data_IF_784348388537
#
_entry.id   IF_784348388537
#
_cell.length_a   1.000
_cell.length_b   1.000
_cell.length_c   1.000
_cell.angle_alpha   90.00
_cell.angle_beta   90.00
_cell.angle_gamma   90.00
#
_symmetry.space_group_name_H-M   'P 1'
#
loop_
_entity.id
_entity.type
_entity.pdbx_description
1 polymer ?
#
# COMPACT_ATOMS: atom_id res chain seq x y z
N UNK A 1 -13.82 -4.31 -11.32
CA UNK A 1 -14.05 -3.09 -10.37
C UNK A 1 -11.96 -2.88 -10.45
N UNK A 2 -11.86 -1.38 -10.87
CA UNK A 2 -11.13 -0.68 -10.62
C UNK A 2 -10.18 -0.58 -9.37
N UNK A 3 -8.87 -1.11 -9.44
CA UNK A 3 -8.18 -0.73 -8.07
C UNK A 3 -8.18 1.11 -8.22
N UNK A 4 -7.93 1.43 -6.51
CA UNK A 4 -7.86 2.83 -6.72
C UNK A 4 -6.16 3.05 -6.69
N UNK A 5 -5.54 2.12 -5.91
CA UNK A 5 -3.81 2.68 -6.12
C UNK A 5 -3.46 1.35 -7.34
N UNK A 6 -2.51 2.49 -7.85
CA UNK A 6 -2.13 0.81 -9.16
C UNK A 6 -0.65 0.21 -8.84
N UNK A 7 -0.21 -0.52 -9.03
CA UNK A 7 1.10 -1.48 -8.76
C UNK A 7 2.15 -0.53 -9.23
N UNK A 8 3.34 -0.88 -8.09
CA UNK A 8 3.99 0.42 -8.03
C UNK A 8 4.03 1.81 -7.06
N UNK A 9 2.61 2.22 -7.06
CA UNK A 9 2.05 2.91 -6.50
C UNK A 9 2.56 3.17 -5.17
N UNK A 10 3.03 4.45 -4.53
CA UNK A 10 3.81 4.65 -3.24
C UNK A 10 2.36 5.08 -2.31
N UNK A 11 2.05 4.28 -1.45
CA UNK A 11 1.02 4.80 -0.19
C UNK A 11 1.26 4.85 0.85
N UNK A 12 0.41 5.11 1.61
CA UNK A 12 0.70 4.86 3.32
C UNK A 12 -0.25 3.90 4.05
N UNK A 13 -0.15 3.79 4.84
CA UNK A 13 -0.94 3.35 6.19
C UNK A 13 -1.39 4.61 6.50
N UNK A 14 -3.26 4.35 6.79
CA UNK A 14 -4.28 5.47 7.35
C UNK A 14 -3.85 5.74 8.61
N UNK A 15 -3.64 4.88 9.35
CA UNK A 15 -3.57 4.79 10.47
C UNK A 15 -2.11 5.38 11.26
N UNK A 16 -1.18 5.26 10.06
CA UNK A 16 0.08 5.40 10.53
C UNK A 16 0.47 5.85 8.82
N UNK A 17 0.65 7.27 8.87
CA UNK A 17 1.01 8.00 7.43
C UNK A 17 2.23 7.66 7.64
N UNK A 18 3.68 7.60 7.99
CA UNK A 18 4.86 7.77 8.49
C UNK A 18 5.33 6.10 7.52
N UNK A 19 4.03 4.99 7.51
CA UNK A 19 4.93 3.98 7.20
C UNK A 19 4.31 3.81 5.67
N UNK A 20 5.17 3.66 5.26
CA UNK A 20 5.40 4.17 3.07
C UNK A 20 5.11 2.74 2.80
N UNK A 21 4.19 2.67 2.08
CA UNK A 21 4.21 1.20 0.89
C UNK A 21 4.69 1.30 -0.22
N UNK A 22 4.69 0.13 -1.21
CA UNK A 22 4.50 0.15 -2.84
C UNK A 22 3.57 -1.03 -2.82
N UNK A 23 2.40 -0.51 -3.46
CA UNK A 23 1.36 -1.07 -3.76
C UNK A 23 2.29 -2.75 -4.81
N UNK A 24 2.04 -3.56 -4.62
CA UNK A 24 2.69 -4.85 -5.58
C UNK A 24 2.07 -5.36 -6.54
N UNK A 25 0.30 -5.62 -5.86
CA UNK A 25 -0.70 -6.66 -6.60
C UNK A 25 -1.64 -6.37 -6.06
N UNK A 26 -2.94 -6.21 -6.44
CA UNK A 26 -4.16 -5.89 -6.01
C UNK A 26 -5.17 -7.44 -6.42
N UNK A 27 -5.65 -7.99 -5.50
CA UNK A 27 -6.65 -8.96 -5.92
C UNK A 27 -7.59 -8.83 -4.55
N UNK A 28 -8.87 -9.11 -5.52
CA UNK A 28 -10.31 -9.28 -4.76
C UNK A 28 -9.99 -8.00 -3.97
N UNK A 29 -10.16 -6.73 -3.94
CA UNK A 29 -10.44 -5.81 -3.17
C UNK A 29 -9.33 -5.83 -2.22
N UNK A 30 -8.01 -6.95 -2.11
CA UNK A 30 -6.79 -6.43 -1.49
C UNK A 30 -6.10 -6.27 -2.16
N UNK A 31 -5.61 -5.12 -1.13
CA UNK A 31 -3.67 -4.87 -1.71
C UNK A 31 -2.47 -5.86 -0.99
N UNK A 32 -2.04 -5.95 -1.70
CA UNK A 32 -0.95 -7.02 -1.28
C UNK A 32 0.54 -5.86 -1.45
N UNK A 33 0.88 -4.90 -0.14
CA UNK A 33 1.94 -4.01 -0.37
C UNK A 33 3.57 -4.50 0.35
N UNK A 34 4.71 -3.50 -0.09
CA UNK A 34 5.71 -3.90 0.92
C UNK A 34 6.08 -2.74 1.42
N UNK A 35 7.00 -3.18 2.37
CA UNK A 35 7.58 -1.38 3.25
C UNK A 35 8.55 -1.08 2.01
N UNK A 36 8.26 0.40 2.36
CA UNK A 36 9.34 1.04 0.76
C UNK A 36 11.08 1.05 1.86
N UNK A 37 10.63 1.22 3.36
CA UNK A 37 12.33 1.72 4.23
C UNK A 37 12.89 0.37 4.15
N UNK A 38 12.18 -0.83 3.94
CA UNK A 38 12.67 -2.34 4.36
C UNK A 38 12.76 -2.94 3.57
N UNK A 39 13.79 -3.84 3.13
CA UNK A 39 14.19 -4.57 2.21
C UNK A 39 12.59 -6.14 2.74
N UNK A 40 11.72 -5.67 2.44
CA UNK A 40 10.61 -6.60 3.16
C UNK A 40 10.67 -7.49 2.26
N UNK A 41 10.52 -8.82 2.84
CA UNK A 41 9.99 -10.17 1.96
C UNK A 41 8.75 -10.48 2.21
N UNK A 42 8.04 -9.49 3.46
CA UNK A 42 6.78 -10.22 3.34
C UNK A 42 5.86 -9.09 2.87
N UNK A 43 4.73 -9.76 2.28
CA UNK A 43 3.91 -8.99 2.06
C UNK A 43 3.38 -8.54 2.76
N UNK A 44 2.69 -6.99 3.08
CA UNK A 44 1.28 -6.29 4.02
C UNK A 44 0.34 -7.09 3.37
N UNK A 45 -0.75 -7.01 4.27
CA UNK A 45 -2.45 -7.23 3.37
C UNK A 45 -3.01 -5.73 3.74
N UNK A 46 -3.71 -5.33 2.60
CA UNK A 46 -4.80 -4.10 3.67
C UNK A 46 -5.46 -4.18 2.63
N UNK A 47 -6.81 -3.17 3.06
CA UNK A 47 -8.11 -2.96 2.35
C UNK A 47 -7.72 -1.21 1.61
N UNK A 48 -8.58 -1.35 0.99
CA UNK A 48 -8.45 -0.05 -0.18
C UNK A 48 -8.83 1.12 1.35
N UNK A 49 -9.66 1.10 2.29
CA UNK A 49 -9.76 1.86 3.39
C UNK A 49 -8.61 2.13 4.43
N UNK A 50 -7.91 0.96 4.36
CA UNK A 50 -6.61 1.31 5.41
C UNK A 50 -5.46 1.82 4.62
N UNK A 51 -5.87 2.51 3.37
CA UNK A 51 -4.91 3.03 2.55
C UNK A 51 -4.91 4.55 2.42
N UNK A 52 -4.45 5.34 2.26
CA UNK A 52 -4.18 6.21 1.85
C UNK A 52 -3.30 7.18 0.73
N UNK A 53 -3.50 7.97 0.34
CA UNK A 53 -1.92 8.20 -0.73
C UNK A 53 -1.15 9.31 0.03
N UNK A 54 0.24 8.66 -0.62
CA UNK A 54 1.36 9.18 0.62
C UNK A 54 1.33 11.17 0.74
N UNK A 55 1.43 11.14 1.55
CA UNK A 55 1.19 12.59 2.36
C UNK A 55 2.66 13.56 1.81
N UNK A 56 3.57 12.61 1.69
CA UNK A 56 5.19 13.36 1.45
C UNK A 56 5.25 13.61 0.06
N UNK A 57 4.22 13.32 -0.81
CA UNK A 57 4.64 13.24 -2.03
C UNK A 57 4.01 15.17 -2.35
#
# INVERSE_FOLDING_TARGET
MESKYKRGEIVAERVRPSLKLIVNRYVDGVYYCLRVERDAKKELVYLERELTCDPGV
#
